data_IF_295885166950
#
_entry.id   IF_295885166950
#
_cell.length_a   1.000
_cell.length_b   1.000
_cell.length_c   1.000
_cell.angle_alpha   90.00
_cell.angle_beta   90.00
_cell.angle_gamma   90.00
#
_symmetry.space_group_name_H-M   'P 1'
#
loop_
_entity.id
_entity.type
_entity.pdbx_description
1 polymer ?
#
# COMPACT_ATOMS: atom_id res chain seq x y z
N UNK A 1 21.19 14.82 5.35
CA UNK A 1 20.27 13.71 5.82
C UNK A 1 21.03 13.00 6.89
N UNK A 2 20.26 12.57 8.14
CA UNK A 2 20.37 12.08 9.13
C UNK A 2 21.74 10.70 9.17
N UNK A 3 22.01 10.23 10.57
CA UNK A 3 23.00 9.28 10.88
C UNK A 3 22.09 7.98 10.29
N UNK A 4 22.57 6.77 9.86
CA UNK A 4 21.75 5.47 9.94
C UNK A 4 21.18 5.06 11.30
N UNK A 5 19.99 4.94 10.50
CA UNK A 5 19.44 3.98 12.01
C UNK A 5 19.89 2.10 12.23
N UNK A 6 20.72 1.77 12.79
CA UNK A 6 20.94 0.48 13.23
C UNK A 6 19.70 -0.54 14.10
N UNK A 7 19.73 -1.38 13.67
CA UNK A 7 18.88 -2.51 14.04
C UNK A 7 17.79 -3.17 13.48
N UNK A 8 17.70 -2.42 12.54
CA UNK A 8 16.32 -2.88 11.12
C UNK A 8 16.80 -4.46 10.58
N UNK A 9 15.67 -4.69 10.18
CA UNK A 9 15.71 -6.11 9.81
C UNK A 9 16.50 -6.10 8.19
N UNK A 10 17.03 -7.47 8.35
CA UNK A 10 17.70 -7.66 6.90
C UNK A 10 16.38 -7.84 5.68
N UNK A 11 17.05 -7.08 4.54
CA UNK A 11 16.00 -7.38 3.28
C UNK A 11 16.47 -8.09 2.13
N UNK A 12 15.15 -8.26 1.22
CA UNK A 12 15.82 -8.69 0.41
C UNK A 12 15.44 -7.70 -0.82
N UNK A 13 16.70 -6.86 -1.45
CA UNK A 13 16.65 -5.41 -1.76
C UNK A 13 16.49 -6.08 -3.56
N UNK A 14 15.65 -6.95 -4.45
CA UNK A 14 15.74 -7.46 -5.46
C UNK A 14 14.68 -7.26 -6.34
N UNK A 15 14.58 -6.28 -7.34
CA UNK A 15 13.58 -5.75 -7.75
C UNK A 15 13.23 -4.90 -7.32
N UNK A 16 11.63 -4.85 -6.36
CA UNK A 16 10.90 -4.18 -6.05
C UNK A 16 10.61 -4.40 -4.71
N UNK A 17 11.93 -5.45 -3.95
CA UNK A 17 11.85 -5.67 -2.81
C UNK A 17 13.00 -5.08 -1.62
N UNK A 18 12.82 -4.85 -0.48
CA UNK A 18 14.07 -4.18 0.35
C UNK A 18 13.04 -4.23 1.44
N UNK A 19 13.84 -2.43 2.18
CA UNK A 19 12.41 -1.55 3.23
C UNK A 19 11.85 -1.22 2.25
N UNK A 20 10.79 -1.29 2.79
CA UNK A 20 9.48 -0.48 2.50
C UNK A 20 8.82 0.59 2.93
N UNK A 21 7.89 0.42 3.67
CA UNK A 21 7.15 1.17 4.44
C UNK A 21 7.43 1.55 5.97
N UNK A 22 7.09 2.62 6.41
CA UNK A 22 7.31 3.02 7.61
C UNK A 22 6.45 3.87 8.48
N UNK A 23 5.81 3.19 9.68
CA UNK A 23 4.56 3.77 10.41
C UNK A 23 5.00 4.05 11.81
N UNK A 24 4.77 4.99 12.32
CA UNK A 24 4.44 5.33 13.39
C UNK A 24 3.34 4.89 13.99
N UNK A 25 3.45 4.11 15.33
CA UNK A 25 2.77 3.77 16.50
C UNK A 25 1.91 4.98 16.69
N UNK A 26 0.21 4.62 16.73
CA UNK A 26 -0.32 6.01 17.14
C UNK A 26 0.16 6.59 18.84
N UNK A 27 0.86 5.67 19.48
CA UNK A 27 1.01 6.55 20.86
C UNK A 27 2.71 6.67 20.58
N UNK A 28 3.24 6.90 19.88
CA UNK A 28 4.64 7.37 19.83
C UNK A 28 5.12 7.68 20.36
N UNK A 29 4.85 9.20 20.44
CA UNK A 29 5.24 10.13 21.58
C UNK A 29 5.44 9.33 23.02
N UNK A 30 4.68 8.10 23.31
CA UNK A 30 4.75 7.76 24.45
C UNK A 30 5.91 6.46 24.25
N UNK A 31 5.22 5.76 23.09
CA UNK A 31 5.70 4.55 23.46
C UNK A 31 7.11 3.82 22.38
N UNK A 32 7.43 4.97 21.69
CA UNK A 32 8.42 4.99 20.82
C UNK A 32 8.70 3.95 19.71
N UNK A 33 7.20 3.08 19.28
CA UNK A 33 7.16 1.70 18.28
C UNK A 33 7.18 2.48 16.94
N UNK A 34 8.07 1.93 16.43
CA UNK A 34 7.98 2.31 14.67
C UNK A 34 7.97 0.60 14.13
N UNK A 35 7.23 0.63 13.27
CA UNK A 35 6.41 -0.34 12.30
C UNK A 35 7.60 -0.19 10.79
N UNK A 36 7.85 -1.15 10.27
CA UNK A 36 8.60 -1.89 9.27
C UNK A 36 7.81 -2.42 8.28
N UNK A 37 7.87 -2.43 7.61
CA UNK A 37 7.23 -3.35 6.24
C UNK A 37 8.58 -3.73 5.20
N UNK A 38 8.76 -4.76 5.08
CA UNK A 38 10.16 -5.23 4.32
C UNK A 38 9.82 -6.50 3.65
N UNK A 39 10.77 -6.76 2.31
CA UNK A 39 10.60 -7.87 1.55
C UNK A 39 11.98 -8.61 2.37
N UNK A 40 11.28 -10.42 3.20
CA UNK A 40 11.92 -10.97 4.01
C UNK A 40 11.96 -11.75 3.07
N UNK A 41 13.33 -12.57 2.88
CA UNK A 41 14.02 -14.24 2.12
C UNK A 41 12.39 -15.04 2.72
N UNK A 42 12.72 -15.83 1.97
CA UNK A 42 12.37 -17.59 2.62
C UNK A 42 13.20 -17.90 3.18
N UNK A 43 12.96 -19.07 3.93
CA UNK A 43 14.03 -19.91 4.87
C UNK A 43 13.86 -21.24 4.76
N UNK A 44 14.97 -21.91 4.09
CA UNK A 44 15.48 -23.48 4.00
C UNK A 44 15.14 -23.76 2.11
N UNK A 45 15.95 -24.91 2.19
CA UNK A 45 16.31 -25.33 0.86
C UNK A 45 14.71 -25.07 -0.34
N UNK A 46 13.75 -25.47 0.12
CA UNK A 46 12.87 -25.76 -0.23
C UNK A 46 12.17 -24.04 -0.88
N UNK A 47 12.40 -23.11 -0.14
CA UNK A 47 12.24 -21.73 -0.51
C UNK A 47 13.42 -20.74 -1.63
N UNK A 48 14.24 -21.99 -1.99
CA UNK A 48 15.35 -20.97 -3.03
C UNK A 48 14.53 -19.48 -3.61
N UNK A 49 15.27 -18.94 -3.39
CA UNK A 49 14.79 -17.29 -4.25
C UNK A 49 13.32 -16.91 -3.70
N UNK A 50 12.79 -17.52 -2.76
CA UNK A 50 11.60 -17.12 -2.20
C UNK A 50 11.46 -15.61 -1.46
N UNK A 51 11.31 -15.09 -1.58
CA UNK A 51 10.41 -13.96 -0.79
C UNK A 51 8.89 -13.71 -0.19
N UNK A 52 8.47 -12.48 0.82
CA UNK A 52 7.46 -12.33 0.75
C UNK A 52 7.06 -10.88 1.23
N UNK A 53 6.31 -10.24 1.61
CA UNK A 53 6.45 -9.10 2.47
C UNK A 53 6.23 -9.68 4.13
N UNK A 54 6.63 -9.00 4.80
CA UNK A 54 6.56 -8.91 6.42
C UNK A 54 6.77 -7.55 7.01
N UNK A 55 6.39 -7.87 8.27
CA UNK A 55 6.11 -6.96 9.20
C UNK A 55 7.06 -7.04 10.55
N UNK A 56 7.26 -5.93 11.04
CA UNK A 56 8.17 -6.13 12.00
C UNK A 56 7.92 -4.86 12.17
N UNK A 57 8.18 -4.44 14.37
CA UNK A 57 8.24 -3.85 15.24
C UNK A 57 9.11 -3.34 16.03
N UNK A 58 9.84 -2.24 16.49
CA UNK A 58 10.27 -2.30 17.60
C UNK A 58 10.74 -0.98 18.38
N UNK A 59 11.30 -0.26 19.36
CA UNK A 59 11.52 0.59 19.78
C UNK A 59 12.67 1.62 19.26
N UNK A 60 11.72 2.96 18.72
CA UNK A 60 13.29 3.72 18.66
C UNK A 60 13.98 4.39 19.41
N UNK A 61 15.12 4.10 20.04
CA UNK A 61 16.00 4.87 20.72
C UNK A 61 16.13 6.52 20.82
N UNK A 62 16.29 7.10 21.29
CA UNK A 62 16.88 8.72 21.15
C UNK A 62 18.23 9.03 21.60
N UNK A 63 18.89 9.14 20.43
CA UNK A 63 20.31 9.21 20.83
C UNK A 63 21.13 9.90 19.51
N UNK A 64 22.30 10.12 19.28
CA UNK A 64 23.06 10.65 18.36
C UNK A 64 23.36 9.14 17.35
N UNK A 65 23.33 8.19 17.67
CA UNK A 65 23.34 6.46 17.05
C UNK A 65 21.80 6.06 17.27
N UNK A 66 20.95 6.79 16.61
CA UNK A 66 19.31 6.01 16.65
C UNK A 66 19.44 4.36 15.92
N UNK A 67 18.91 3.82 17.04
CA UNK A 67 18.79 2.15 16.94
C UNK A 67 16.86 1.66 16.79
N UNK A 68 16.95 0.74 16.29
CA UNK A 68 15.64 0.07 16.90
C UNK A 68 15.96 -1.04 17.35
N UNK A 69 15.40 -1.27 18.76
CA UNK A 69 15.63 -2.18 19.72
C UNK A 69 14.45 -3.19 20.13
N UNK A 70 14.21 -4.17 20.38
CA UNK A 70 13.23 -5.28 20.58
C UNK A 70 12.30 -5.87 19.69
N UNK A 71 13.48 -5.40 18.38
CA UNK A 71 12.35 -5.85 17.18
C UNK A 71 12.16 -7.21 17.13
N UNK A 72 10.54 -7.68 16.85
CA UNK A 72 10.05 -8.87 16.22
C UNK A 72 8.67 -8.46 15.17
N UNK A 73 9.12 -9.99 14.62
CA UNK A 73 8.30 -9.71 13.20
C UNK A 73 6.29 -10.26 14.00
N UNK A 74 5.63 -9.36 13.35
CA UNK A 74 4.76 -9.29 13.87
C UNK A 74 3.95 -10.09 12.89
N UNK A 75 4.05 -9.81 11.40
CA UNK A 75 3.52 -10.52 10.44
C UNK A 75 4.35 -10.73 8.84
N UNK A 76 4.13 -11.83 8.65
CA UNK A 76 4.79 -12.49 7.38
C UNK A 76 3.64 -13.21 6.30
N UNK A 77 3.70 -12.23 5.12
CA UNK A 77 3.34 -12.55 4.11
C UNK A 77 3.51 -14.17 3.48
N UNK A 78 2.49 -15.50 3.35
CA UNK A 78 2.53 -16.87 3.03
C UNK A 78 1.50 -16.90 1.77
N UNK A 79 2.00 -17.82 1.32
CA UNK A 79 3.60 -18.57 1.03
C UNK A 79 4.72 -17.30 0.30
N UNK A 80 5.73 -17.40 0.96
CA UNK A 80 6.66 -16.83 0.83
C UNK A 80 6.77 -17.41 -1.23
N UNK A 81 7.01 -16.44 -2.24
CA UNK A 81 6.99 -16.97 -3.32
C UNK A 81 8.28 -16.06 -4.25
N UNK A 82 9.11 -17.58 -5.34
CA UNK A 82 10.22 -16.77 -6.39
C UNK A 82 10.13 -16.06 -7.00
N UNK A 83 10.14 -14.53 -6.29
CA UNK A 83 9.36 -13.25 -7.41
C UNK A 83 9.62 -12.09 -6.73
N UNK A 84 10.19 -11.21 -7.36
CA UNK A 84 10.72 -9.85 -6.77
C UNK A 84 9.80 -8.75 -7.21
N UNK A 85 8.33 -8.95 -7.60
CA UNK A 85 7.23 -7.74 -7.82
C UNK A 85 6.26 -8.12 -7.16
N UNK A 86 5.74 -7.24 -7.16
CA UNK A 86 4.19 -6.98 -6.29
C UNK A 86 4.19 -7.51 -4.78
N UNK A 87 4.74 -6.52 -4.06
CA UNK A 87 4.79 -6.70 -2.52
C UNK A 87 4.00 -6.10 -1.75
N UNK A 88 3.53 -4.99 -2.50
CA UNK A 88 2.88 -3.77 -1.78
C UNK A 88 3.17 -3.49 -0.73
N UNK A 89 2.95 -3.63 0.63
CA UNK A 89 3.45 -3.65 1.83
C UNK A 89 3.15 -2.07 2.43
N UNK A 90 1.94 -1.39 2.21
CA UNK A 90 1.54 -0.24 2.60
C UNK A 90 1.35 -0.70 4.33
N UNK A 91 1.12 -0.14 5.26
CA UNK A 91 0.83 0.10 6.52
C UNK A 91 -0.14 1.44 7.20
N UNK A 92 -1.65 1.19 7.99
CA UNK A 92 -2.24 2.28 8.11
C UNK A 92 -2.73 1.60 9.22
N UNK A 93 -2.54 2.58 10.52
CA UNK A 93 -3.50 2.04 11.82
C UNK A 93 -4.80 2.68 11.50
N UNK A 94 -5.71 2.14 11.95
CA UNK A 94 -6.69 2.71 12.14
C UNK A 94 -7.18 3.42 13.48
N UNK A 95 -8.67 3.91 13.73
CA UNK A 95 -9.28 4.38 14.85
C UNK A 95 -9.61 4.14 15.93
N UNK A 96 -9.34 2.28 15.47
CA UNK A 96 -10.08 1.52 16.43
C UNK A 96 -9.13 0.80 16.99
N UNK A 97 -7.70 1.05 17.02
CA UNK A 97 -6.69 0.28 17.18
C UNK A 97 -6.22 -1.00 16.13
N UNK A 98 -6.20 -0.78 15.74
CA UNK A 98 -5.72 -2.31 14.65
C UNK A 98 -4.81 -1.38 13.35
N UNK A 99 -3.77 -2.39 12.27
CA UNK A 99 -3.01 -2.17 11.60
C UNK A 99 -3.86 -2.64 10.11
N UNK A 100 -4.23 -1.88 9.44
CA UNK A 100 -4.02 -2.12 7.72
C UNK A 100 -2.31 -2.77 7.08
N UNK A 101 -2.43 -3.71 6.54
CA UNK A 101 -1.73 -4.09 5.52
C UNK A 101 -1.94 -4.61 4.21
N UNK A 102 -1.72 -3.51 3.18
CA UNK A 102 -2.18 -4.01 2.00
C UNK A 102 -0.72 -4.72 0.97
N UNK A 103 -1.29 -5.48 0.27
CA UNK A 103 -0.56 -6.84 -0.02
C UNK A 103 -0.45 -7.34 -1.28
N UNK A 104 0.53 -7.05 -2.39
CA UNK A 104 0.53 -7.48 -3.63
C UNK A 104 0.42 -9.03 -3.79
N UNK A 105 -0.32 -9.27 -4.93
CA UNK A 105 -0.01 -11.26 -5.18
C UNK A 105 1.25 -11.51 -6.28
N UNK A 106 1.92 -10.99 -6.04
CA UNK A 106 3.75 -11.23 -6.58
C UNK A 106 3.56 -11.11 -7.87
N UNK A 107 2.78 -11.30 -8.85
CA UNK A 107 3.23 -10.93 -9.93
C UNK A 107 3.01 -12.14 -11.04
N UNK A 108 3.30 -13.50 -10.82
CA UNK A 108 3.39 -14.08 -12.12
C UNK A 108 2.21 -14.95 -12.02
N UNK A 109 2.13 -15.46 -13.44
CA UNK A 109 0.29 -15.99 -13.58
C UNK A 109 0.55 -17.40 -13.05
N UNK A 110 1.50 -18.17 -12.41
CA UNK A 110 1.46 -19.38 -11.75
C UNK A 110 0.67 -19.24 -10.64
N UNK A 111 0.62 -18.00 -9.87
CA UNK A 111 0.20 -18.22 -8.29
C UNK A 111 -0.52 -16.63 -8.32
N UNK A 112 -0.69 -15.63 -9.25
CA UNK A 112 -1.35 -14.51 -8.92
C UNK A 112 -2.84 -14.84 -9.15
N UNK A 113 -3.70 -16.08 -9.12
CA UNK A 113 -4.67 -16.23 -9.04
C UNK A 113 -4.83 -16.58 -7.79
N UNK A 114 -4.05 -16.76 -6.67
CA UNK A 114 -4.22 -16.79 -5.18
C UNK A 114 -4.27 -15.64 -4.53
N UNK A 115 -4.90 -14.25 -5.79
CA UNK A 115 -5.60 -13.10 -4.87
C UNK A 115 -6.91 -13.32 -4.78
N UNK A 116 -7.61 -14.61 -5.69
CA UNK A 116 -8.99 -14.97 -4.98
C UNK A 116 -9.11 -16.17 -4.04
N UNK A 117 -7.89 -16.55 -3.41
CA UNK A 117 -7.56 -18.29 -2.69
C UNK A 117 -7.97 -17.40 -0.62
N UNK A 118 -8.18 -17.77 -0.23
CA UNK A 118 -8.40 -17.36 1.01
C UNK A 118 -7.36 -18.08 2.06
N UNK A 119 -6.90 -19.18 1.73
CA UNK A 119 -5.66 -19.78 2.28
C UNK A 119 -4.39 -19.15 1.95
N UNK A 120 -4.40 -18.15 1.42
CA UNK A 120 -3.07 -17.11 0.99
C UNK A 120 -3.24 -16.21 1.38
N UNK A 121 -1.91 -15.34 1.22
CA UNK A 121 -2.17 -13.77 1.35
C UNK A 121 -1.79 -13.03 0.41
N UNK A 122 -1.82 -13.68 -0.58
CA UNK A 122 -1.02 -13.09 -2.40
C UNK A 122 -2.50 -12.14 -2.70
N UNK A 123 -2.03 -10.77 -2.93
CA UNK A 123 -3.30 -9.82 -3.04
C UNK A 123 -4.54 -9.62 -1.98
N UNK A 124 -4.02 -9.53 -0.70
CA UNK A 124 -4.87 -9.19 -0.03
C UNK A 124 -4.94 -7.61 0.86
N UNK A 125 -5.64 -6.97 1.58
CA UNK A 125 -5.91 -6.32 2.59
C UNK A 125 -6.05 -7.36 3.77
N UNK A 126 -4.77 -7.19 4.70
CA UNK A 126 -5.01 -7.68 5.99
C UNK A 126 -5.14 -6.56 6.91
N UNK A 127 -6.10 -7.23 8.06
CA UNK A 127 -6.16 -6.26 9.53
C UNK A 127 -5.48 -6.99 11.34
N UNK A 128 -4.98 -6.94 11.60
CA UNK A 128 -3.88 -7.15 12.57
C UNK A 128 -4.45 -6.35 13.81
N UNK A 129 -4.03 -6.75 15.03
CA UNK A 129 -3.77 -5.80 16.22
C UNK A 129 -2.00 -5.37 16.57
N UNK A 130 -1.80 -4.10 16.66
CA UNK A 130 -0.11 -3.67 16.39
C UNK A 130 0.52 -4.92 17.46
N UNK A 131 0.32 -5.90 18.22
CA UNK A 131 1.19 -7.30 18.33
C UNK A 131 0.86 -7.74 17.33
N UNK A 132 0.51 -8.17 16.14
CA UNK A 132 -0.31 -9.23 15.21
C UNK A 132 -1.19 -9.96 15.77
N UNK A 133 -1.88 -10.27 16.49
CA UNK A 133 -3.04 -10.82 17.00
C UNK A 133 -4.19 -10.36 16.19
N UNK A 134 -4.76 -11.79 15.77
CA UNK A 134 -5.74 -11.32 15.14
C UNK A 134 -7.52 -10.44 15.49
N UNK A 135 -8.04 -9.25 15.28
CA UNK A 135 -9.14 -9.35 15.32
C UNK A 135 -10.36 -10.04 15.83
N UNK A 136 -11.05 -10.24 16.28
CA UNK A 136 -11.81 -11.32 16.76
C UNK A 136 -12.93 -11.10 15.78
N UNK A 137 -13.51 -9.84 15.03
CA UNK A 137 -14.07 -9.46 14.51
C UNK A 137 -14.20 -9.71 12.99
N UNK A 138 -12.49 -10.09 12.62
CA UNK A 138 -12.10 -10.31 11.11
C UNK A 138 -13.23 -11.03 10.28
N UNK A 139 -13.27 -10.59 9.15
CA UNK A 139 -14.47 -11.60 8.34
C UNK A 139 -14.58 -12.82 7.75
N UNK A 140 -12.79 -13.58 8.19
CA UNK A 140 -13.31 -14.58 7.59
C UNK A 140 -12.88 -15.94 9.12
N UNK A 141 -13.00 -15.22 10.49
CA UNK A 141 -12.68 -15.75 11.45
C UNK A 141 -13.52 -17.17 11.45
N UNK A 142 -13.24 -17.94 11.87
CA UNK A 142 -13.59 -19.38 11.66
C UNK A 142 -14.13 -19.92 10.77
N UNK A 143 -13.92 -19.36 9.74
CA UNK A 143 -14.13 -19.66 8.20
C UNK A 143 -13.02 -21.21 8.02
N UNK A 144 -13.28 -22.29 7.52
CA UNK A 144 -12.68 -23.39 7.11
C UNK A 144 -11.88 -23.09 6.01
N UNK A 145 -10.50 -23.23 5.92
CA UNK A 145 -9.58 -22.86 4.71
C UNK A 145 -9.70 -21.50 4.82
N UNK A 146 -9.81 -20.19 5.69
CA UNK A 146 -9.77 -19.14 5.35
C UNK A 146 -8.25 -18.56 6.38
N UNK A 147 -7.60 -17.77 5.78
CA UNK A 147 -6.58 -17.20 6.77
C UNK A 147 -7.64 -15.69 7.90
N UNK A 148 -7.51 -15.60 9.17
CA UNK A 148 -7.82 -15.31 9.56
C UNK A 148 -8.16 -13.60 9.85
N UNK A 149 -6.32 -13.24 9.43
CA UNK A 149 -6.22 -11.81 9.28
C UNK A 149 -6.66 -11.22 8.25
N UNK A 150 -7.00 -12.12 6.73
CA UNK A 150 -7.68 -11.23 5.65
C UNK A 150 -8.75 -10.34 6.36
N UNK A 151 -9.16 -8.93 5.38
CA UNK A 151 -10.03 -7.97 5.69
C UNK A 151 -10.68 -7.87 4.16
N UNK A 152 -9.79 -7.80 2.99
CA UNK A 152 -10.65 -7.85 1.46
C UNK A 152 -9.54 -8.91 0.87
N UNK A 153 -9.68 -9.30 -0.17
CA UNK A 153 -9.13 -10.00 -1.13
C UNK A 153 -9.31 -9.46 -2.74
N UNK A 154 -8.59 -10.22 -3.40
CA UNK A 154 -8.64 -9.76 -5.43
C UNK A 154 -7.98 -8.71 -5.58
N UNK A 155 -6.99 -8.51 -4.63
CA UNK A 155 -6.33 -7.00 -5.56
C UNK A 155 -4.81 -7.50 -6.24
N UNK A 156 -4.17 -6.88 -6.54
CA UNK A 156 -3.19 -6.80 -7.55
C UNK A 156 -1.63 -6.94 -6.52
N UNK A 157 -1.35 -4.66 -6.72
CA UNK A 157 -0.56 -4.81 -6.65
C UNK A 157 -0.64 -3.18 -5.63
N UNK A 158 -1.23 -3.60 -4.03
CA UNK A 158 -1.48 -1.80 -3.96
C UNK A 158 -0.10 -1.17 -3.16
N UNK A 159 -0.24 -0.06 -3.61
CA UNK A 159 0.94 1.15 -3.52
C UNK A 159 0.69 1.83 -2.19
N UNK A 160 -0.39 2.94 -2.60
CA UNK A 160 -0.89 3.82 -1.34
C UNK A 160 -1.85 3.27 -0.80
N UNK A 161 -1.69 3.79 0.57
CA UNK A 161 -3.47 3.28 1.39
C UNK A 161 -3.59 4.51 2.10
N UNK A 162 -4.63 5.01 2.64
CA UNK A 162 -4.43 6.09 3.56
C UNK A 162 -6.18 5.91 4.50
N UNK A 163 -6.12 6.55 5.68
CA UNK A 163 -7.76 6.39 6.29
C UNK A 163 -8.47 8.15 4.97
N UNK A 164 -9.63 7.87 5.14
CA UNK A 164 -10.59 8.90 4.66
C UNK A 164 -10.76 9.43 5.91
N UNK A 165 -10.04 11.06 6.28
CA UNK A 165 -10.42 11.92 7.56
C UNK A 165 -11.28 11.94 8.39
N UNK A 166 -12.65 11.78 7.55
CA UNK A 166 -13.60 11.99 7.94
C UNK A 166 -14.50 10.71 8.10
N UNK A 167 -14.06 9.92 7.76
CA UNK A 167 -15.30 8.52 7.75
C UNK A 167 -14.81 7.66 8.23
N UNK A 168 -13.05 7.68 8.30
CA UNK A 168 -12.33 6.35 8.99
C UNK A 168 -12.69 5.30 8.04
N UNK A 169 -12.46 5.25 6.85
CA UNK A 169 -12.72 4.32 6.14
C UNK A 169 -10.86 4.34 5.36
N UNK A 170 -10.81 2.59 4.81
CA UNK A 170 -9.15 2.67 4.38
C UNK A 170 -10.13 2.65 3.13
N UNK A 171 -8.73 3.81 2.34
CA UNK A 171 -8.61 3.99 1.15
C UNK A 171 -7.35 3.11 0.72
N UNK A 172 -7.32 3.04 -0.36
CA UNK A 172 -5.95 1.99 -1.47
C UNK A 172 -5.74 2.41 -2.96
N UNK A 173 -4.69 2.54 -3.54
CA UNK A 173 -4.43 2.49 -5.00
C UNK A 173 -3.76 1.34 -5.17
N UNK A 174 -3.61 0.36 -6.30
CA UNK A 174 -3.11 -0.36 -6.94
C UNK A 174 -2.62 -0.22 -8.62
N UNK A 175 -1.88 -0.78 -8.36
CA UNK A 175 -1.17 -1.30 -9.93
C UNK A 175 -2.57 -1.76 -10.51
N UNK A 176 -2.97 -1.56 -11.80
CA UNK A 176 -3.17 -2.29 -12.93
C UNK A 176 -1.80 -2.83 -13.89
N UNK A 177 -2.31 -3.95 -14.51
CA UNK A 177 -1.50 -4.22 -15.65
C UNK A 177 -1.45 -3.67 -16.25
N UNK A 178 -1.47 -3.61 -17.91
CA UNK A 178 -1.37 -2.52 -19.15
C UNK A 178 -2.75 -1.72 -19.32
N UNK A 179 -2.69 -0.32 -18.16
CA UNK A 179 -3.91 -0.43 -17.74
C UNK A 179 -4.08 -0.59 -16.35
N UNK A 180 -5.81 0.14 -15.93
CA UNK A 180 -6.81 -0.12 -15.20
C UNK A 180 -5.92 -0.23 -13.74
N UNK A 181 -5.23 0.84 -13.50
CA UNK A 181 -4.87 1.27 -12.12
C UNK A 181 -6.41 1.50 -11.31
N UNK A 182 -6.40 1.31 -9.99
CA UNK A 182 -7.06 1.52 -8.97
C UNK A 182 -7.36 2.37 -8.08
N UNK A 183 -7.88 2.94 -7.38
CA UNK A 183 -8.43 3.52 -6.75
C UNK A 183 -9.82 2.95 -6.13
N UNK A 184 -9.60 2.44 -4.30
CA UNK A 184 -10.50 1.21 -3.68
C UNK A 184 -10.76 1.75 -2.55
N UNK A 185 -11.90 1.26 -2.35
CA UNK A 185 -12.22 1.66 -0.61
C UNK A 185 -12.41 -0.23 0.31
N UNK A 186 -11.58 -0.73 0.75
CA UNK A 186 -11.35 -2.05 0.94
C UNK A 186 -12.38 -2.12 1.92
N UNK A 187 -13.36 -3.27 2.00
CA UNK A 187 -14.61 -3.66 2.76
C UNK A 187 -14.35 -5.07 3.77
N UNK A 188 -14.99 -5.08 4.70
CA UNK A 188 -14.82 -6.67 5.39
C UNK A 188 -15.20 -7.74 3.85
N UNK A 189 -14.45 -8.28 4.12
CA UNK A 189 -15.21 -9.51 3.13
C UNK A 189 -15.55 -9.69 1.82
N UNK A 190 -14.41 -8.32 1.51
CA UNK A 190 -15.12 -8.43 0.30
C UNK A 190 -14.12 -8.36 -1.14
N UNK A 191 -14.62 -8.58 -2.04
CA UNK A 191 -13.96 -9.44 -3.31
C UNK A 191 -13.49 -8.37 -4.59
N UNK A 192 -12.08 -7.12 -4.63
CA UNK A 192 -11.98 -6.68 -5.75
C UNK A 192 -11.30 -7.33 -7.13
N UNK A 193 -11.63 -8.37 -6.89
CA UNK A 193 -12.28 -9.08 -8.85
C UNK A 193 -11.05 -9.66 -9.04
N UNK A 194 -9.61 -8.89 -9.08
CA UNK A 194 -8.09 -9.09 -9.45
C UNK A 194 -7.95 -10.93 -9.04
N UNK A 195 -7.33 -11.76 -10.05
CA UNK A 195 -7.53 -11.41 -11.81
C UNK A 195 -8.50 -11.77 -12.86
N UNK A 196 -9.48 -11.93 -12.44
CA UNK A 196 -10.59 -12.45 -12.57
C UNK A 196 -11.86 -11.60 -13.96
N UNK A 197 -11.30 -10.08 -13.20
CA UNK A 197 -11.74 -8.95 -13.71
C UNK A 197 -10.75 -8.24 -13.68
N UNK A 198 -10.86 -7.18 -14.82
CA UNK A 198 -9.38 -5.86 -14.92
C UNK A 198 -9.36 -4.98 -15.56
N UNK A 199 -10.14 -3.99 -15.28
CA UNK A 199 -9.88 -2.46 -16.21
C UNK A 199 -8.90 -2.47 -17.14
N UNK A 200 -7.93 -3.48 -17.03
CA UNK A 200 -6.29 -3.31 -17.83
C UNK A 200 -6.48 -4.70 -18.70
N UNK A 201 -5.32 -4.88 -19.47
CA UNK A 201 -5.30 -5.90 -20.37
C UNK A 201 -3.53 -6.43 -19.74
N UNK A 202 -3.45 -7.40 -20.33
CA UNK A 202 -2.15 -8.32 -20.32
C UNK A 202 -1.13 -7.04 -21.03
N UNK A 203 -0.30 -7.47 -20.71
CA UNK A 203 0.63 -6.39 -21.48
C UNK A 203 1.10 -6.54 -22.84
N UNK A 204 0.75 -8.04 -23.30
CA UNK A 204 0.87 -8.76 -24.78
C UNK A 204 -0.58 -8.35 -25.51
N UNK A 205 -0.94 -7.55 -24.57
CA UNK A 205 -2.72 -6.94 -25.15
C UNK A 205 -3.77 -7.70 -25.47
N UNK A 206 -3.64 -8.75 -24.54
CA UNK A 206 -4.49 -9.97 -24.40
C UNK A 206 -5.21 -9.41 -23.72
N UNK A 207 -6.64 -9.87 -23.09
CA UNK A 207 -7.25 -9.80 -22.42
C UNK A 207 -6.49 -10.76 -20.97
N UNK A 208 -7.11 -9.49 -19.23
CA UNK A 208 -6.84 -10.42 -18.18
C UNK A 208 -8.06 -11.30 -18.11
N UNK A 209 -7.91 -12.41 -17.49
CA UNK A 209 -8.84 -13.10 -16.84
C UNK A 209 -10.33 -13.93 -17.53
N UNK A 210 -11.44 -13.43 -17.20
CA UNK A 210 -12.19 -12.98 -18.25
C UNK A 210 -12.61 -11.93 -19.12
N UNK A 211 -12.25 -11.44 -19.48
CA UNK A 211 -11.69 -10.30 -20.02
C UNK A 211 -12.87 -8.88 -19.98
N UNK A 212 -13.64 -9.41 -18.81
CA UNK A 212 -14.62 -8.16 -18.78
C UNK A 212 -13.55 -7.11 -17.24
N UNK A 213 -14.33 -6.11 -17.02
CA UNK A 213 -13.87 -5.14 -15.97
C UNK A 213 -14.65 -5.04 -14.71
N UNK A 214 -16.33 -6.00 -14.97
CA UNK A 214 -16.85 -6.37 -14.27
C UNK A 214 -17.44 -7.48 -13.55
N UNK A 215 -17.79 -8.16 -12.53
CA UNK A 215 -18.57 -9.66 -12.68
C UNK A 215 -19.43 -9.70 -11.09
N UNK A 216 -20.31 -9.89 -11.41
CA UNK A 216 -20.98 -10.47 -10.14
C UNK A 216 -20.65 -10.94 -8.65
N UNK A 217 -20.52 -10.46 -7.95
CA UNK A 217 -19.73 -10.40 -6.25
C UNK A 217 -18.41 -9.99 -6.01
N UNK A 218 -18.07 -9.57 -7.18
CA UNK A 218 -16.78 -8.33 -7.02
C UNK A 218 -17.34 -7.31 -6.74
N UNK A 219 -16.36 -6.32 -6.03
CA UNK A 219 -16.57 -4.38 -6.29
C UNK A 219 -15.60 -3.98 -7.38
N UNK A 220 -16.50 -2.61 -7.12
CA UNK A 220 -15.82 -1.86 -8.37
C UNK A 220 -15.08 -0.54 -7.84
N UNK A 221 -13.92 0.02 -8.42
CA UNK A 221 -13.31 0.84 -7.81
C UNK A 221 -14.00 1.89 -7.81
N UNK A 222 -13.38 2.58 -7.05
CA UNK A 222 -13.75 4.26 -6.98
C UNK A 222 -13.67 4.91 -8.11
N UNK A 223 -12.24 4.95 -8.70
CA UNK A 223 -11.97 5.29 -9.44
C UNK A 223 -10.38 4.57 -10.44
N UNK A 224 -10.87 4.61 -11.49
CA UNK A 224 -9.43 4.10 -12.41
C UNK A 224 -8.79 4.51 -13.29
N UNK A 225 -7.36 4.20 -13.74
CA UNK A 225 -7.07 4.72 -14.71
C UNK A 225 -6.98 4.07 -15.95
N UNK A 226 -7.07 4.19 -17.10
CA UNK A 226 -7.12 3.42 -18.62
C UNK A 226 -6.83 4.96 -19.37
N UNK A 227 -4.87 4.91 -20.05
CA UNK A 227 -3.97 4.41 -19.33
C UNK A 227 -3.56 3.99 -17.95
N UNK A 228 -3.12 3.37 -17.46
CA UNK A 228 -2.04 3.35 -16.31
C UNK A 228 -1.29 4.98 -15.58
N UNK A 229 -1.32 5.23 -14.49
CA UNK A 229 -0.57 6.08 -14.17
C UNK A 229 0.85 5.91 -13.45
N UNK A 230 1.04 4.80 -12.73
CA UNK A 230 1.90 4.04 -11.91
C UNK A 230 1.45 4.66 -10.80
N UNK A 231 -0.04 4.14 -9.92
CA UNK A 231 -0.61 4.56 -8.86
C UNK A 231 0.86 4.34 -7.45
N UNK A 232 1.37 5.88 -7.02
CA UNK A 232 1.91 5.15 -5.78
C UNK A 232 1.47 6.27 -4.66
N UNK A 233 1.94 6.39 -3.93
CA UNK A 233 1.49 6.84 -2.18
C UNK A 233 0.65 7.71 -2.63
N UNK A 234 -0.34 7.71 -1.43
CA UNK A 234 -1.74 8.23 -1.31
C UNK A 234 -1.78 9.17 0.18
N UNK A 235 -2.87 10.16 -0.35
CA UNK A 235 -2.90 11.09 1.13
C UNK A 235 -4.02 11.77 1.04
N UNK A 236 -5.13 12.03 1.69
CA UNK A 236 -6.13 13.04 1.94
C UNK A 236 -5.83 14.25 2.32
N UNK A 237 -5.91 15.55 2.12
CA UNK A 237 -5.59 16.49 2.08
C UNK A 237 -6.49 17.18 3.18
N UNK A 238 -6.36 17.59 4.93
CA UNK A 238 -6.85 18.29 5.41
C UNK A 238 -6.34 19.51 6.25
N UNK A 239 -5.03 20.19 5.42
CA UNK A 239 -4.05 21.14 5.96
C UNK A 239 -5.32 22.57 6.09
N UNK A 240 -4.80 23.62 6.05
CA UNK A 240 -4.61 25.12 5.69
C UNK A 240 -4.26 25.95 5.44
N UNK A 241 -2.88 25.13 4.76
CA UNK A 241 -1.57 25.98 4.03
C UNK A 241 -2.34 26.37 2.76
N UNK A 242 -3.09 25.37 1.89
CA UNK A 242 -3.35 25.65 0.62
C UNK A 242 -4.76 25.21 0.91
N UNK A 243 -5.99 25.79 1.13
CA UNK A 243 -7.53 26.01 1.65
C UNK A 243 -8.14 24.99 0.50
N UNK A 244 -8.25 25.51 -0.61
CA UNK A 244 -8.86 24.90 -1.83
C UNK A 244 -8.67 23.14 -2.13
N UNK A 245 -7.36 23.19 -1.06
CA UNK A 245 -7.39 21.71 -1.63
C UNK A 245 -7.85 20.52 -0.52
N UNK A 246 -8.62 21.27 0.80
CA UNK A 246 -9.27 20.62 1.77
C UNK A 246 -10.19 19.47 1.46
N UNK A 247 -10.08 18.43 1.59
CA UNK A 247 -11.54 16.97 0.76
C UNK A 247 -10.69 16.33 -0.24
N UNK A 248 -9.86 17.02 -0.90
CA UNK A 248 -8.96 16.65 -1.67
C UNK A 248 -8.55 15.05 -1.63
N UNK A 249 -7.85 13.93 -2.06
CA UNK A 249 -7.28 13.13 -2.16
C UNK A 249 -6.28 13.65 -3.71
N UNK A 250 -4.44 12.80 -3.22
CA UNK A 250 -3.85 13.05 -3.82
C UNK A 250 -2.78 11.70 -4.05
N UNK A 251 -2.46 11.38 -5.25
CA UNK A 251 -1.90 9.93 -5.94
C UNK A 251 -0.49 10.53 -6.20
N UNK A 252 0.44 9.94 -5.99
CA UNK A 252 1.78 9.98 -6.34
C UNK A 252 1.50 8.96 -7.99
N UNK A 253 2.28 9.80 -9.34
CA UNK A 253 2.38 8.86 -10.58
C UNK A 253 3.45 8.48 -10.70
N UNK A 254 4.18 6.90 -10.99
CA UNK A 254 5.30 6.64 -11.60
C UNK A 254 5.46 6.45 -12.85
N UNK A 255 4.31 5.79 -13.79
CA UNK A 255 4.34 4.96 -14.82
C UNK A 255 4.20 6.65 -16.08
N UNK A 256 3.44 7.85 -15.59
CA UNK A 256 3.08 8.75 -15.88
C UNK A 256 3.40 9.90 -14.73
N UNK A 257 4.75 10.19 -14.39
CA UNK A 257 4.97 11.36 -13.78
C UNK A 257 4.24 12.08 -13.24
N UNK A 258 4.36 12.51 -11.89
CA UNK A 258 3.47 13.91 -11.75
C UNK A 258 2.43 13.46 -10.19
N UNK A 259 1.77 14.59 -9.65
CA UNK A 259 1.24 14.43 -8.73
C UNK A 259 -0.48 13.93 -9.11
N UNK A 260 -1.32 13.50 -8.41
CA UNK A 260 -2.66 13.82 -9.52
C UNK A 260 -3.90 14.46 -8.33
N UNK A 261 -4.17 14.84 -8.37
CA UNK A 261 -5.44 15.85 -7.35
C UNK A 261 -6.12 15.04 -7.60
N UNK A 262 -7.25 14.28 -6.49
CA UNK A 262 -8.80 14.19 -7.04
C UNK A 262 -9.44 14.85 -6.12
N UNK A 263 -10.54 15.64 -6.98
CA UNK A 263 -11.36 16.68 -6.38
C UNK A 263 -12.41 15.21 -5.57
N UNK A 264 -13.22 15.21 -4.67
CA UNK A 264 -14.05 14.15 -3.88
C UNK A 264 -15.33 15.04 -3.67
N UNK A 265 -16.75 14.09 -3.77
CA UNK A 265 -17.80 14.42 -3.28
C UNK A 265 -18.47 13.26 -3.16
N UNK A 266 -18.13 13.49 -1.25
CA UNK A 266 -18.53 11.94 -0.85
C UNK A 266 -17.27 10.99 -0.94
N UNK A 267 -17.86 10.23 -1.06
CA UNK A 267 -16.78 8.89 -1.84
C UNK A 267 -16.64 8.74 -3.19
N UNK A 268 -17.17 9.61 -4.01
CA UNK A 268 -16.58 9.88 -5.36
C UNK A 268 -15.68 10.65 -5.96
N UNK A 269 -14.77 10.36 -6.70
CA UNK A 269 -14.12 11.12 -7.52
C UNK A 269 -14.42 12.04 -8.58
N UNK A 270 -15.17 13.09 -8.43
CA UNK A 270 -15.77 14.39 -9.39
C UNK A 270 -15.21 14.93 -10.69
N UNK A 271 -13.16 15.19 -9.88
CA UNK A 271 -12.74 15.62 -10.97
C UNK A 271 -11.15 15.17 -10.58
N UNK A 272 -10.07 15.11 -11.87
CA UNK A 272 -8.67 14.77 -11.51
C UNK A 272 -7.99 15.92 -12.22
N UNK A 273 -6.96 16.28 -11.29
CA UNK A 273 -6.33 17.59 -12.07
C UNK A 273 -4.41 16.89 -11.71
N UNK A 274 -3.91 16.58 -12.89
CA UNK A 274 -2.83 15.96 -12.89
C UNK A 274 -1.81 17.18 -12.78
N UNK A 275 -1.04 17.49 -11.95
CA UNK A 275 0.28 18.46 -11.17
C UNK A 275 1.37 18.38 -11.14
N UNK A 276 2.50 19.06 -11.82
CA UNK A 276 3.78 19.30 -11.31
C UNK A 276 4.14 18.48 -12.65
N UNK A 277 3.62 17.56 -13.41
CA UNK A 277 4.24 16.87 -14.84
C UNK A 277 5.47 17.12 -15.44
N UNK A 278 5.19 18.60 -15.38
CA UNK A 278 6.66 19.25 -16.03
C UNK A 278 7.61 19.38 -15.57
N UNK A 279 7.55 18.77 -14.17
CA UNK A 279 9.37 18.30 -13.41
C UNK A 279 9.68 17.44 -13.94
N UNK A 280 8.59 16.07 -14.88
CA UNK A 280 8.93 14.58 -15.35
C UNK A 280 9.82 13.83 -14.16
N UNK A 281 9.20 14.07 -12.69
CA UNK A 281 9.49 13.38 -11.74
C UNK A 281 8.79 12.37 -11.49
N UNK A 282 9.17 11.38 -11.27
CA UNK A 282 8.20 9.54 -10.56
C UNK A 282 8.16 10.06 -9.29
N UNK A 283 6.96 10.33 -8.86
CA UNK A 283 6.20 10.11 -7.48
C UNK A 283 6.12 9.27 -6.61
N UNK A 284 6.55 8.99 -5.93
CA UNK A 284 6.50 7.21 -5.01
C UNK A 284 6.04 7.71 -3.90
N UNK A 285 5.92 8.61 -3.14
CA UNK A 285 4.74 9.01 -1.91
C UNK A 285 4.53 10.37 -1.92
N UNK A 286 3.55 10.18 -1.29
CA UNK A 286 2.69 11.37 -0.56
C UNK A 286 2.49 11.72 0.17
N UNK A 287 2.19 12.82 1.29
CA UNK A 287 1.86 13.09 2.66
C UNK A 287 1.93 14.40 3.18
N UNK A 288 0.98 14.36 3.68
CA UNK A 288 0.74 16.36 4.55
C UNK A 288 1.62 16.05 5.79
N UNK A 289 2.74 17.06 6.08
CA UNK A 289 3.01 17.60 7.00
C UNK A 289 1.93 18.41 8.33
N UNK A 290 2.48 17.92 9.30
CA UNK A 290 2.14 18.82 10.71
C UNK A 290 1.79 19.99 10.33
N UNK A 291 2.30 20.97 9.34
CA UNK A 291 2.68 22.24 9.00
C UNK A 291 1.42 22.61 7.88
N UNK A 292 0.94 21.54 7.40
CA UNK A 292 -0.29 21.31 6.43
C UNK A 292 0.26 21.69 4.84
N UNK A 293 1.58 21.39 4.94
CA UNK A 293 2.28 21.36 3.59
C UNK A 293 2.10 20.05 2.75
N UNK A 294 1.98 19.46 1.54
CA UNK A 294 2.54 18.14 1.07
C UNK A 294 3.88 17.94 0.90
N UNK A 295 4.17 16.86 1.74
CA UNK A 295 5.62 15.97 0.99
C UNK A 295 5.36 14.93 -0.07
N UNK A 296 6.57 15.40 -0.88
CA UNK A 296 6.36 14.26 -1.83
C UNK A 296 7.69 13.47 -1.82
N UNK A 297 8.04 12.35 -1.83
CA UNK A 297 9.19 11.27 -2.38
C UNK A 297 8.92 11.09 -3.77
N UNK A 298 10.25 10.99 -4.04
CA UNK A 298 11.15 11.04 -5.70
C UNK A 298 11.46 9.76 -5.92
N UNK A 299 11.19 8.50 -6.82
CA UNK A 299 11.14 7.45 -7.11
C UNK A 299 13.05 7.78 -7.95
N UNK A 300 13.33 7.73 -7.75
CA UNK A 300 14.83 8.52 -8.86
C UNK A 300 16.00 7.58 -7.78
N UNK A 301 17.48 7.64 -9.00
CA UNK A 301 18.46 6.89 -7.85
C UNK A 301 18.93 8.22 -7.35
N UNK A 302 18.82 10.01 -7.44
CA UNK A 302 19.19 10.90 -7.04
C UNK A 302 17.60 11.19 -6.16
N UNK A 303 17.26 10.33 -5.83
CA UNK A 303 15.48 11.09 -4.85
C UNK A 303 15.57 11.93 -4.10
N UNK A 304 14.48 12.95 -3.74
CA UNK A 304 14.34 14.04 -3.49
C UNK A 304 12.98 13.78 -2.54
N UNK A 305 13.01 14.75 -1.43
CA UNK A 305 11.90 14.91 -0.88
C UNK A 305 11.61 16.72 -1.21
N UNK A 306 9.93 16.63 -1.70
CA UNK A 306 9.77 17.81 -2.57
C UNK A 306 8.59 18.29 -1.25
N UNK A 307 8.66 19.57 -0.93
CA UNK A 307 7.95 20.66 0.03
C UNK A 307 7.23 21.26 -1.00
N UNK A 308 5.77 21.00 -0.27
CA UNK A 308 4.58 21.58 -1.61
C UNK A 308 3.58 22.71 -0.88
N UNK A 309 4.14 24.10 -1.08
CA UNK A 309 3.00 25.00 -0.31
C UNK A 309 2.37 25.78 -1.20
N UNK A 310 1.70 26.57 -0.80
CA UNK A 310 0.53 27.52 -1.53
C UNK A 310 2.11 28.67 -1.94
N UNK A 311 1.97 29.57 -3.10
CA UNK A 311 2.52 30.51 -3.81
C UNK A 311 2.46 31.53 -2.99
N UNK A 312 3.81 32.04 -2.86
CA UNK A 312 3.67 33.10 -2.04
C UNK A 312 2.61 34.90 -3.08
#
# INVERSE_FOLDING_TARGET
>A
MGNAIYGVPDVDARGQGGLLDVALDPDFEENRLVYLSYAEKGEGPENKNANGTAVARGRLTESMSPQLQDVEVIFRQQPKLPSTLHFGSRLVFDNEGHLFIALGERSKKEFRGQAQDLDSHLGKVVRIRPDGAVPEDNPFIGKEGALPEIWSYGHRNQQGAALHPETGKLWTNEHGPRGGDELNMPEAGRNYGWPVVSYGTEYSGLPVGSGESSAPGMEEPVHYWVPSIGTSGLAFYTGDAVPGWKGNAFVGGLARPGLYRLVLDGEKVTHEEPMLRELGLRIRDVRQGPDGALYLLTDEEDGQILRITKAE
#
